data_IF_178507514653
#
_entry.id   IF_178507514653
#
_cell.length_a   1.000
_cell.length_b   1.000
_cell.length_c   1.000
_cell.angle_alpha   90.00
_cell.angle_beta   90.00
_cell.angle_gamma   90.00
#
_symmetry.space_group_name_H-M   'P 1'
#
loop_
_entity.id
_entity.type
_entity.pdbx_description
1 polymer ?
#
# COMPACT_ATOMS: atom_id res chain seq x y z
N UNK A 1 35.17 1.14 18.77
CA UNK A 1 34.94 1.30 17.35
C UNK A 1 35.76 0.73 16.08
N UNK A 2 36.61 0.37 15.93
CA UNK A 2 37.40 -0.51 14.92
C UNK A 2 36.67 -1.70 14.25
N UNK A 3 36.08 -2.50 15.22
CA UNK A 3 35.49 -3.56 15.72
C UNK A 3 34.14 -3.35 14.58
N UNK A 4 32.99 -2.68 15.05
CA UNK A 4 31.72 -2.37 14.97
C UNK A 4 31.85 -1.30 13.96
N UNK A 5 32.65 -0.92 13.11
CA UNK A 5 33.03 -0.62 11.57
C UNK A 5 33.29 -1.26 10.63
N UNK A 6 34.38 -2.80 11.10
CA UNK A 6 34.19 -4.07 9.84
C UNK A 6 32.80 -4.87 9.74
N UNK A 7 32.12 -4.93 11.08
CA UNK A 7 30.90 -5.57 11.16
C UNK A 7 29.65 -5.05 10.48
N UNK A 8 29.43 -3.48 10.40
CA UNK A 8 28.96 -2.64 9.79
C UNK A 8 29.25 -2.75 7.92
N UNK A 9 30.28 -2.95 7.58
CA UNK A 9 31.11 -3.20 6.20
C UNK A 9 30.53 -4.24 6.05
N UNK A 10 30.25 -5.24 6.39
CA UNK A 10 30.55 -6.65 6.54
C UNK A 10 28.95 -6.46 6.04
N UNK A 11 27.79 -6.31 7.25
CA UNK A 11 26.67 -6.57 6.81
C UNK A 11 26.53 -5.67 5.20
N UNK A 12 26.83 -4.32 5.24
CA UNK A 12 26.40 -3.74 3.94
C UNK A 12 26.63 -4.48 2.87
N UNK A 13 28.41 -5.08 2.53
CA UNK A 13 28.39 -5.94 1.66
C UNK A 13 27.94 -7.11 1.51
N UNK A 14 26.72 -8.04 2.66
CA UNK A 14 26.43 -8.95 2.54
C UNK A 14 24.78 -8.63 2.08
N UNK A 15 24.41 -7.08 2.74
CA UNK A 15 22.95 -6.82 2.10
C UNK A 15 23.35 -6.19 0.32
N UNK A 16 24.50 -5.97 0.19
CA UNK A 16 24.49 -5.38 -1.27
C UNK A 16 25.05 -6.38 -2.26
N UNK A 17 25.36 -7.46 -1.73
CA UNK A 17 26.03 -8.83 -2.55
C UNK A 17 25.06 -9.91 -2.55
N UNK A 18 25.10 -10.17 -1.08
CA UNK A 18 24.39 -11.94 -1.07
C UNK A 18 22.65 -11.32 -0.49
N UNK A 19 22.32 -10.23 -0.65
CA UNK A 19 20.47 -10.43 -0.62
C UNK A 19 20.28 -9.95 -2.22
N UNK A 20 21.22 -9.56 -2.77
CA UNK A 20 20.83 -9.58 -4.76
C UNK A 20 20.55 -11.19 -5.15
N UNK A 21 19.02 -11.49 -5.42
CA UNK A 21 18.99 -12.27 -6.49
C UNK A 21 19.40 -12.33 -7.60
N UNK A 22 20.25 -13.39 -8.52
CA UNK A 22 20.31 -13.01 -9.79
C UNK A 22 19.33 -13.40 -10.49
N UNK A 23 19.40 -13.25 -12.02
CA UNK A 23 18.07 -13.52 -12.33
C UNK A 23 17.62 -15.00 -12.82
N UNK A 24 18.96 -15.76 -12.57
CA UNK A 24 19.06 -17.63 -12.35
C UNK A 24 18.38 -17.86 -11.49
N UNK A 25 18.65 -16.92 -10.66
CA UNK A 25 17.76 -17.64 -8.92
C UNK A 25 16.70 -16.91 -9.32
N UNK A 26 15.90 -16.37 -9.26
CA UNK A 26 15.01 -15.75 -9.59
C UNK A 26 13.97 -16.64 -10.54
N UNK A 27 14.60 -16.73 -11.73
CA UNK A 27 14.33 -17.93 -12.55
C UNK A 27 14.01 -19.38 -11.67
N UNK A 28 14.83 -19.75 -10.77
CA UNK A 28 14.38 -20.97 -10.31
C UNK A 28 13.30 -20.95 -9.16
N UNK A 29 13.34 -19.79 -8.78
CA UNK A 29 12.35 -19.88 -7.64
C UNK A 29 10.71 -19.99 -8.57
N UNK A 30 10.90 -18.99 -9.48
CA UNK A 30 9.41 -18.86 -10.09
C UNK A 30 9.55 -20.42 -10.95
N UNK A 31 10.06 -21.42 -10.97
CA UNK A 31 9.68 -22.51 -11.40
C UNK A 31 9.78 -23.37 -10.51
N UNK A 32 9.77 -23.57 -8.89
CA UNK A 32 9.98 -24.07 -7.89
C UNK A 32 8.37 -24.13 -7.67
N UNK A 33 8.25 -25.54 -6.82
CA UNK A 33 6.73 -25.98 -6.73
C UNK A 33 6.77 -25.53 -5.40
N UNK A 34 6.34 -25.08 -4.97
CA UNK A 34 5.66 -24.84 -3.29
C UNK A 34 5.17 -25.35 -2.29
N UNK A 35 4.53 -26.23 -3.06
CA UNK A 35 4.09 -27.72 -2.13
C UNK A 35 3.97 -28.78 -3.37
N UNK A 36 4.55 -30.02 -3.05
CA UNK A 36 5.08 -31.08 -3.82
C UNK A 36 3.53 -31.96 -3.90
N UNK A 37 2.70 -32.06 -3.14
CA UNK A 37 2.02 -33.11 -3.11
C UNK A 37 0.44 -32.58 -3.89
N UNK A 38 0.57 -31.38 -4.22
CA UNK A 38 -0.39 -30.57 -6.13
C UNK A 38 0.06 -29.98 -6.57
N UNK A 39 1.36 -29.93 -6.71
CA UNK A 39 1.89 -29.48 -8.12
C UNK A 39 1.71 -27.53 -7.76
N UNK A 40 1.36 -27.23 -6.71
CA UNK A 40 1.21 -25.63 -6.64
C UNK A 40 2.35 -24.89 -7.35
N UNK A 41 2.10 -23.82 -8.03
CA UNK A 41 3.22 -23.38 -8.43
C UNK A 41 2.94 -21.76 -8.49
N UNK A 42 3.44 -21.36 -8.17
CA UNK A 42 3.20 -19.45 -8.28
C UNK A 42 2.57 -19.23 -9.76
N UNK A 43 1.66 -18.75 -10.04
CA UNK A 43 1.32 -17.99 -11.20
C UNK A 43 2.21 -17.17 -12.29
N UNK A 44 2.55 -18.22 -13.31
CA UNK A 44 3.11 -17.23 -13.93
C UNK A 44 3.45 -15.95 -14.68
N UNK A 45 2.12 -15.54 -14.84
CA UNK A 45 1.47 -14.00 -15.15
C UNK A 45 1.11 -13.39 -13.80
N UNK A 46 1.21 -14.24 -13.02
CA UNK A 46 0.64 -13.39 -11.28
C UNK A 46 1.10 -12.08 -10.86
N UNK A 47 0.79 -11.15 -9.79
CA UNK A 47 0.92 -10.42 -9.24
C UNK A 47 2.38 -10.88 -8.30
N UNK A 48 2.25 -12.10 -8.06
CA UNK A 48 3.58 -12.32 -7.50
C UNK A 48 5.13 -13.48 -8.18
N UNK A 49 4.33 -13.15 -9.35
CA UNK A 49 5.67 -14.05 -10.25
C UNK A 49 7.56 -13.08 -10.02
N UNK A 50 8.23 -13.64 -9.22
CA UNK A 50 9.62 -13.20 -9.12
C UNK A 50 10.12 -12.42 -9.88
N UNK A 51 10.10 -12.56 -11.24
CA UNK A 51 10.51 -11.87 -12.51
C UNK A 51 9.94 -10.55 -12.75
N UNK A 52 8.83 -10.55 -12.57
CA UNK A 52 7.84 -9.49 -12.92
C UNK A 52 8.30 -8.32 -11.88
N UNK A 53 8.37 -9.20 -10.10
CA UNK A 53 8.90 -8.38 -8.86
C UNK A 53 10.33 -7.33 -8.92
N UNK A 54 11.23 -8.12 -9.72
CA UNK A 54 12.27 -7.89 -9.99
C UNK A 54 12.39 -6.38 -11.31
N UNK A 55 11.37 -6.80 -11.90
CA UNK A 55 11.61 -5.79 -13.49
C UNK A 55 10.50 -4.79 -12.80
N UNK A 56 10.00 -4.74 -11.85
CA UNK A 56 8.80 -3.30 -11.35
C UNK A 56 9.87 -2.89 -10.35
N UNK A 57 10.51 -3.65 -9.26
CA UNK A 57 11.47 -2.84 -8.58
C UNK A 57 12.72 -2.31 -9.54
N UNK A 58 13.13 -2.68 -10.18
CA UNK A 58 14.23 -2.21 -11.27
C UNK A 58 13.89 -0.73 -11.98
N UNK A 59 12.37 -0.73 -13.01
CA UNK A 59 11.90 0.00 -12.67
C UNK A 59 11.47 1.39 -12.59
N UNK A 60 11.97 1.03 -11.10
CA UNK A 60 11.20 2.20 -10.21
C UNK A 60 9.19 2.22 -10.23
N UNK A 61 8.84 1.12 -10.57
CA UNK A 61 7.21 1.20 -10.76
C UNK A 61 6.26 1.56 -9.85
N UNK A 62 6.68 1.29 -8.38
CA UNK A 62 5.48 2.40 -7.34
C UNK A 62 6.01 3.78 -7.51
N UNK A 63 7.01 4.02 -7.55
CA UNK A 63 7.63 5.52 -7.40
C UNK A 63 6.35 5.91 -8.67
N UNK A 64 6.83 5.38 -10.24
CA UNK A 64 6.13 6.03 -11.24
C UNK A 64 4.46 6.05 -11.06
N UNK A 65 3.93 4.87 -11.00
CA UNK A 65 2.19 4.81 -10.42
C UNK A 65 2.20 5.59 -9.62
N UNK A 66 3.15 6.08 -8.16
CA UNK A 66 2.60 6.81 -7.36
C UNK A 66 2.45 8.27 -7.63
N UNK A 67 3.15 8.79 -8.76
CA UNK A 67 4.14 10.22 -8.89
C UNK A 67 3.09 10.62 -10.61
N UNK A 68 3.49 9.47 -11.22
CA UNK A 68 2.63 10.28 -12.68
C UNK A 68 1.74 9.28 -13.50
N UNK A 69 1.12 8.23 -12.75
CA UNK A 69 -0.53 7.90 -13.01
C UNK A 69 -1.02 8.44 -13.27
N UNK A 70 -1.65 8.65 -14.69
CA UNK A 70 -3.23 9.86 -15.17
C UNK A 70 -4.32 9.13 -14.31
N UNK A 71 -4.61 8.43 -13.24
CA UNK A 71 -5.56 8.03 -12.64
C UNK A 71 -5.72 8.85 -10.59
N UNK A 72 -4.39 9.44 -10.68
CA UNK A 72 -4.21 10.11 -9.48
C UNK A 72 -4.33 11.48 -10.03
N UNK A 73 -5.02 12.09 -9.27
CA UNK A 73 -5.61 13.75 -9.08
C UNK A 73 -4.10 13.98 -7.95
N UNK A 74 -3.41 14.64 -8.65
CA UNK A 74 -1.90 15.14 -7.62
C UNK A 74 -2.21 16.28 -7.64
N UNK A 75 -2.04 16.91 -6.06
CA UNK A 75 -2.54 18.24 -5.91
C UNK A 75 -1.04 19.06 -6.17
N UNK A 76 -1.03 19.94 -7.07
CA UNK A 76 -0.49 20.83 -7.33
C UNK A 76 -1.26 22.25 -7.48
N UNK A 77 -0.01 23.75 -7.32
CA UNK A 77 -0.91 24.89 -7.46
C UNK A 77 0.05 25.77 -8.23
N UNK A 78 0.14 26.01 -8.94
CA UNK A 78 0.66 27.28 -9.77
C UNK A 78 0.14 28.81 -9.99
N UNK A 79 0.97 29.91 -8.98
CA UNK A 79 0.04 30.81 -9.09
C UNK A 79 1.32 31.80 -9.43
N UNK A 80 0.84 32.86 -10.27
CA UNK A 80 1.11 34.18 -11.02
C UNK A 80 1.38 34.75 -9.57
N UNK A 81 3.01 35.43 -8.98
CA UNK A 81 3.22 36.33 -8.06
C UNK A 81 3.10 37.45 -8.63
N UNK A 82 2.84 38.19 -7.99
CA UNK A 82 2.53 39.62 -8.86
C UNK A 82 3.20 40.63 -8.04
N UNK A 83 4.51 40.26 -7.90
CA UNK A 83 5.38 41.41 -6.68
C UNK A 83 5.76 42.34 -8.06
N UNK A 84 5.55 43.63 -8.12
CA UNK A 84 6.25 44.96 -8.61
C UNK A 84 7.64 44.72 -7.89
N UNK A 85 8.54 44.05 -8.84
CA UNK A 85 9.96 44.58 -8.60
C UNK A 85 10.85 45.99 -8.91
N UNK A 86 10.38 46.96 -8.18
CA UNK A 86 10.78 48.34 -8.12
C UNK A 86 11.71 48.53 -8.90
N UNK A 87 12.85 47.46 -9.70
CA UNK A 87 13.59 48.71 -10.47
C UNK A 87 13.41 48.45 -12.09
N UNK A 88 13.50 49.82 -12.35
CA UNK A 88 13.66 50.63 -13.71
C UNK A 88 14.35 49.15 -14.52
N UNK A 89 13.87 48.92 -15.75
CA UNK A 89 14.26 48.05 -16.60
C UNK A 89 13.11 47.61 -18.42
N UNK A 90 13.78 49.05 -19.05
CA UNK A 90 12.82 48.66 -20.13
C UNK A 90 12.94 46.69 -20.84
N UNK A 91 12.26 46.10 -19.86
CA UNK A 91 12.17 44.64 -21.01
C UNK A 91 11.13 43.62 -20.80
N UNK A 92 10.41 43.53 -21.14
CA UNK A 92 8.92 42.68 -21.21
C UNK A 92 9.49 41.34 -19.78
N UNK A 93 9.10 41.98 -18.76
CA UNK A 93 9.66 40.68 -17.84
C UNK A 93 9.28 39.35 -17.70
N UNK A 94 9.51 38.12 -17.69
CA UNK A 94 9.54 37.07 -17.07
C UNK A 94 8.05 37.19 -16.03
N UNK A 95 6.82 36.28 -16.20
CA UNK A 95 6.21 36.13 -15.20
C UNK A 95 6.42 35.26 -13.85
N UNK A 96 6.76 35.71 -12.67
CA UNK A 96 7.32 34.62 -11.59
C UNK A 96 6.28 34.07 -11.14
N UNK A 97 6.24 32.90 -11.13
CA UNK A 97 5.25 31.74 -10.59
C UNK A 97 6.30 31.12 -9.07
N UNK A 98 4.98 31.09 -8.50
CA UNK A 98 4.70 30.16 -7.42
C UNK A 98 4.60 29.08 -7.75
N UNK A 99 5.37 27.97 -7.62
CA UNK A 99 5.01 26.44 -7.47
C UNK A 99 4.87 26.04 -6.33
N UNK A 100 3.69 25.16 -5.75
CA UNK A 100 3.21 24.51 -4.70
C UNK A 100 2.85 23.32 -4.90
N UNK A 101 3.56 21.83 -4.01
CA UNK A 101 3.02 20.40 -4.38
C UNK A 101 2.49 19.91 -2.75
N UNK A 102 1.33 19.10 -2.82
CA UNK A 102 1.10 18.90 -1.30
C UNK A 102 0.73 17.43 -1.88
N UNK A 103 1.33 16.28 -1.84
CA UNK A 103 1.23 14.75 -2.10
C UNK A 103 0.06 14.44 -0.99
N UNK A 104 0.19 14.62 -0.06
CA UNK A 104 -0.69 14.45 1.20
C UNK A 104 -2.18 14.93 0.54
N UNK A 105 -2.55 15.45 -0.23
CA UNK A 105 -3.78 15.79 -0.98
C UNK A 105 -3.69 15.14 -2.09
N UNK A 106 -2.89 14.47 -2.47
CA UNK A 106 -3.52 13.62 -3.77
C UNK A 106 -4.75 12.89 -3.60
N UNK A 107 -5.70 12.59 -4.44
CA UNK A 107 -6.70 11.41 -4.35
C UNK A 107 -7.00 10.82 -5.79
N UNK A 108 -7.51 9.85 -5.73
CA UNK A 108 -8.08 9.30 -7.17
C UNK A 108 -8.77 10.20 -8.04
N UNK A 109 -8.96 10.05 -9.11
CA UNK A 109 -10.02 11.01 -9.97
C UNK A 109 -10.78 9.97 -9.51
N UNK A 110 -11.79 10.44 -9.65
CA UNK A 110 -13.60 9.68 -9.55
C UNK A 110 -14.00 9.63 -11.19
N UNK A 111 -13.72 9.77 -12.37
CA UNK A 111 -14.24 9.74 -13.72
C UNK A 111 -12.63 9.26 -14.50
N UNK A 112 -12.51 8.24 -13.91
CA UNK A 112 -11.07 7.75 -14.85
C UNK A 112 -11.75 6.86 -15.76
N UNK A 113 -12.92 5.92 -16.18
CA UNK A 113 -13.15 5.42 -17.14
C UNK A 113 -14.70 5.47 -17.34
N UNK A 114 -15.44 5.73 -18.63
CA UNK A 114 -16.57 5.69 -18.97
C UNK A 114 -17.58 4.44 -18.40
N UNK A 115 -16.72 2.94 -18.61
CA UNK A 115 -17.74 1.91 -17.82
C UNK A 115 -17.91 2.01 -16.43
N UNK A 116 -18.78 1.88 -15.71
CA UNK A 116 -19.43 2.51 -14.40
C UNK A 116 -18.19 1.15 -13.73
N UNK A 117 -18.51 -0.06 -13.49
CA UNK A 117 -17.60 -0.95 -13.21
C UNK A 117 -16.35 -0.66 -13.31
N UNK A 118 -15.50 -0.97 -14.03
CA UNK A 118 -14.67 -0.65 -14.54
C UNK A 118 -14.17 0.77 -13.76
N UNK A 119 -14.00 1.74 -13.91
CA UNK A 119 -14.48 3.00 -13.32
C UNK A 119 -14.40 2.81 -11.71
N UNK A 120 -15.57 2.30 -10.94
CA UNK A 120 -15.35 1.82 -9.87
C UNK A 120 -14.16 0.98 -9.49
N UNK A 121 -13.68 0.15 -10.43
CA UNK A 121 -12.58 -0.73 -9.64
C UNK A 121 -11.09 -0.09 -9.75
N UNK A 122 -10.88 1.07 -10.80
CA UNK A 122 -9.92 2.09 -10.87
C UNK A 122 -9.86 2.87 -9.47
N UNK A 123 -10.96 3.47 -9.42
CA UNK A 123 -10.95 4.42 -7.95
C UNK A 123 -11.07 3.71 -6.90
N UNK A 124 -11.54 2.76 -6.39
CA UNK A 124 -11.05 1.58 -5.12
C UNK A 124 -9.13 1.61 -5.15
N UNK A 125 -8.70 0.81 -6.54
CA UNK A 125 -7.29 0.28 -6.65
C UNK A 125 -6.58 2.04 -6.93
N UNK A 126 -6.55 3.22 -6.93
CA UNK A 126 -5.79 4.01 -6.91
C UNK A 126 -6.40 4.41 -5.58
N UNK A 127 -7.35 4.97 -4.90
CA UNK A 127 -6.98 5.21 -3.57
C UNK A 127 -6.95 4.32 -2.91
N UNK A 128 -6.29 3.02 -2.96
CA UNK A 128 -6.09 1.89 -2.21
C UNK A 128 -3.78 2.21 -2.41
N UNK A 129 -3.75 2.40 -3.26
CA UNK A 129 -2.68 2.62 -3.93
C UNK A 129 -1.86 3.91 -2.37
N UNK A 130 -2.85 5.49 -2.90
CA UNK A 130 -2.54 6.19 -2.05
C UNK A 130 -2.47 5.77 -0.65
N UNK A 131 -3.32 5.07 -0.09
CA UNK A 131 -3.09 4.98 1.26
C UNK A 131 -2.34 4.19 1.67
N UNK A 132 -2.01 2.91 1.06
CA UNK A 132 -1.00 2.07 1.30
C UNK A 132 0.47 2.64 0.93
N UNK A 133 1.30 3.06 -0.12
CA UNK A 133 1.73 4.03 -0.34
C UNK A 133 2.06 5.58 -0.01
N UNK A 134 2.02 6.06 0.93
CA UNK A 134 1.69 7.88 1.01
C UNK A 134 2.37 8.59 0.31
N UNK A 135 2.98 9.13 0.27
CA UNK A 135 4.31 10.41 0.43
C UNK A 135 4.49 12.07 0.48
N UNK A 136 3.57 11.78 2.02
CA UNK A 136 3.23 13.17 2.13
C UNK A 136 4.52 14.29 2.26
N UNK A 137 5.34 13.35 2.52
CA UNK A 137 6.69 14.73 2.28
C UNK A 137 7.50 14.52 0.99
N UNK A 138 6.94 14.16 -0.02
CA UNK A 138 7.38 13.70 -1.50
C UNK A 138 7.79 12.48 -1.49
N UNK A 139 8.65 11.99 -0.58
CA UNK A 139 9.36 10.71 -0.29
C UNK A 139 8.20 9.59 -0.33
N UNK A 140 8.60 8.33 -1.30
CA UNK A 140 7.29 7.22 -1.01
C UNK A 140 7.64 6.69 0.22
N UNK A 141 6.41 6.13 1.00
CA UNK A 141 6.51 5.77 2.24
C UNK A 141 5.45 4.42 2.51
N UNK A 142 5.71 3.61 2.86
CA UNK A 142 5.03 2.54 3.45
C UNK A 142 3.64 3.10 4.45
N UNK A 143 4.71 3.55 5.77
CA UNK A 143 4.17 4.21 6.79
C UNK A 143 3.65 5.51 6.44
N UNK A 144 2.43 5.47 7.08
CA UNK A 144 1.52 7.04 6.67
C UNK A 144 1.35 7.78 8.59
N UNK A 145 1.44 8.67 8.88
CA UNK A 145 1.34 9.61 9.67
C UNK A 145 0.03 9.35 10.13
N UNK A 146 -1.36 8.37 9.65
CA UNK A 146 -2.77 8.21 10.01
C UNK A 146 -2.83 7.43 10.48
N UNK A 147 -3.79 7.21 11.60
CA UNK A 147 -4.23 5.95 12.65
C UNK A 147 -4.57 4.92 11.50
N UNK A 148 -5.17 5.67 11.19
CA UNK A 148 -5.97 4.31 10.66
C UNK A 148 -6.07 3.74 9.12
N UNK A 149 -4.21 3.84 8.83
CA UNK A 149 -3.76 3.58 7.74
C UNK A 149 -3.71 2.22 7.78
N UNK A 150 -3.62 1.19 7.02
CA UNK A 150 -3.36 -0.20 6.92
C UNK A 150 -1.70 -0.55 7.80
N UNK A 151 -0.61 -0.10 7.61
CA UNK A 151 0.49 0.04 8.18
C UNK A 151 0.01 0.43 9.39
N UNK A 152 -0.37 1.06 9.65
CA UNK A 152 -0.45 1.45 11.47
C UNK A 152 -1.18 0.53 12.11
N UNK A 153 -2.47 -0.06 11.47
CA UNK A 153 -2.91 -1.55 12.03
C UNK A 153 -2.05 -2.70 12.15
N UNK A 154 -1.38 -3.29 11.00
CA UNK A 154 -0.17 -3.90 11.06
C UNK A 154 0.80 -4.23 12.56
N UNK A 155 1.40 -2.35 12.66
CA UNK A 155 2.23 -2.63 13.59
C UNK A 155 1.45 -2.38 14.76
N UNK A 156 0.30 -2.98 15.20
CA UNK A 156 -0.03 -2.89 16.76
C UNK A 156 0.49 -3.92 17.34
N UNK A 157 0.57 -3.93 18.46
CA UNK A 157 1.82 -4.41 19.41
C UNK A 157 1.28 -5.82 19.47
N UNK A 158 -0.11 -5.99 19.38
CA UNK A 158 -1.10 -7.38 19.43
C UNK A 158 -1.13 -8.24 17.82
N UNK A 159 -1.15 -7.73 17.15
CA UNK A 159 -0.42 -8.15 16.36
C UNK A 159 0.81 -8.35 15.41
N UNK A 160 1.60 -8.31 16.30
CA UNK A 160 3.29 -8.88 16.28
C UNK A 160 2.98 -9.72 15.46
N UNK A 161 3.41 -11.31 16.15
CA UNK A 161 2.50 -12.62 15.76
C UNK A 161 1.90 -12.80 14.35
N UNK A 162 0.79 -11.66 14.59
CA UNK A 162 -0.61 -12.12 13.87
C UNK A 162 -0.36 -11.59 12.15
N UNK A 163 0.37 -10.68 12.13
CA UNK A 163 0.43 -9.63 11.04
C UNK A 163 1.19 -10.93 9.76
N UNK A 164 2.04 -11.17 10.21
CA UNK A 164 2.33 -11.69 8.47
C UNK A 164 1.63 -12.85 8.18
N UNK A 165 0.74 -13.66 8.88
CA UNK A 165 -0.85 -14.20 8.26
C UNK A 165 -1.75 -13.63 7.45
N UNK A 166 -1.83 -11.71 8.31
CA UNK A 166 -2.89 -10.93 7.24
C UNK A 166 -1.92 -10.86 5.79
N UNK A 167 -0.72 -10.31 5.74
CA UNK A 167 0.46 -10.24 4.82
C UNK A 167 -0.16 -11.23 3.70
N UNK A 168 -0.02 -12.57 4.27
CA UNK A 168 0.39 -13.61 3.50
C UNK A 168 -1.18 -14.11 2.91
N UNK A 169 -2.61 -13.93 3.42
CA UNK A 169 -4.04 -13.77 3.07
C UNK A 169 -4.09 -12.27 1.95
N UNK A 170 -2.94 -11.36 2.43
CA UNK A 170 -3.22 -10.43 0.89
C UNK A 170 -2.50 -10.97 -0.35
N UNK A 171 -1.43 -11.02 0.27
CA UNK A 171 -1.13 -11.75 -0.82
C UNK A 171 -1.50 -13.10 -1.74
N UNK A 172 -2.04 -14.18 -0.87
CA UNK A 172 -3.06 -14.76 -1.28
C UNK A 172 -4.17 -14.47 -2.55
N UNK A 173 -4.73 -13.58 -1.89
CA UNK A 173 -5.67 -12.99 -2.69
C UNK A 173 -5.45 -12.15 -3.64
N UNK A 174 -4.45 -11.79 -3.81
CA UNK A 174 -3.60 -11.51 -5.23
C UNK A 174 -3.66 -12.14 -6.02
N UNK A 175 -3.52 -13.33 -5.94
CA UNK A 175 -3.06 -14.38 -6.68
C UNK A 175 -4.48 -15.37 -7.17
N UNK A 176 -5.56 -14.34 -6.48
CA UNK A 176 -7.04 -15.17 -6.84
C UNK A 176 -7.56 -16.10 -5.75
N UNK A 177 -6.27 -16.52 -5.04
CA UNK A 177 -6.84 -17.68 -3.86
C UNK A 177 -7.99 -17.45 -3.02
N UNK A 178 -8.96 -18.18 -2.68
CA UNK A 178 -10.04 -17.56 -1.96
C UNK A 178 -9.69 -17.57 -0.63
N UNK A 179 -9.57 -16.74 0.36
CA UNK A 179 -8.89 -16.86 1.61
C UNK A 179 -10.31 -16.41 2.70
N UNK A 180 -10.34 -17.21 3.83
CA UNK A 180 -11.46 -16.75 4.93
C UNK A 180 -10.60 -15.53 5.73
N UNK A 181 -11.00 -14.25 5.08
CA UNK A 181 -10.55 -13.51 6.11
C UNK A 181 -11.74 -12.59 6.00
N UNK A 182 -12.41 -11.52 7.12
CA UNK A 182 -13.18 -10.55 7.24
C UNK A 182 -12.92 -9.44 7.89
N UNK A 183 -13.25 -8.36 7.20
CA UNK A 183 -13.07 -6.79 8.43
C UNK A 183 -14.51 -6.32 8.19
N UNK A 184 -15.36 -6.03 9.48
CA UNK A 184 -16.23 -5.40 9.77
C UNK A 184 -16.26 -4.39 10.75
N UNK A 185 -17.20 -3.53 10.84
CA UNK A 185 -17.54 -2.10 11.31
C UNK A 185 -19.13 -1.94 11.19
N UNK A 186 -19.65 -2.49 10.74
CA UNK A 186 -21.33 -1.82 10.74
C UNK A 186 -22.06 -2.60 12.10
N UNK A 187 -21.43 -3.94 12.29
CA UNK A 187 -22.35 -4.45 13.68
C UNK A 187 -21.48 -3.97 14.82
N UNK A 188 -21.96 -3.19 16.04
CA UNK A 188 -21.61 -3.04 17.01
C UNK A 188 -21.53 -4.17 18.05
N UNK A 189 -19.87 -4.33 18.34
CA UNK A 189 -19.09 -5.13 19.17
C UNK A 189 -18.88 -6.10 18.45
N UNK A 190 -18.80 -6.29 17.16
CA UNK A 190 -18.06 -7.60 16.31
C UNK A 190 -17.24 -5.86 14.91
N UNK A 191 -16.74 -5.34 15.46
CA UNK A 191 -16.00 -4.21 14.67
C UNK A 191 -14.17 -4.66 14.46
N UNK A 192 -13.97 -5.89 14.17
CA UNK A 192 -13.09 -6.76 13.71
C UNK A 192 -12.42 -7.43 12.96
N UNK A 193 -11.31 -7.78 12.32
CA UNK A 193 -10.76 -8.16 11.46
C UNK A 193 -10.25 -9.79 12.02
N UNK A 194 -10.96 -10.62 10.90
CA UNK A 194 -10.59 -11.85 11.55
C UNK A 194 -10.35 -12.70 10.10
N UNK A 195 -9.28 -13.93 10.63
CA UNK A 195 -8.34 -14.76 9.39
C UNK A 195 -8.82 -16.03 10.06
N UNK A 196 -9.49 -16.79 9.38
CA UNK A 196 -9.93 -18.33 9.78
C UNK A 196 -9.08 -19.21 8.89
N UNK A 197 -8.68 -20.69 9.36
CA UNK A 197 -8.70 -21.61 8.36
C UNK A 197 -9.76 -21.59 7.40
N UNK A 198 -9.44 -22.79 6.20
CA UNK A 198 -10.25 -23.18 5.26
C UNK A 198 -11.81 -23.75 5.44
N UNK A 199 -11.77 -24.48 6.70
CA UNK A 199 -12.59 -25.22 7.15
C UNK A 199 -13.28 -24.68 8.63
N UNK A 200 -12.28 -23.17 8.82
CA UNK A 200 -13.03 -22.74 10.00
C UNK A 200 -12.41 -22.91 11.11
N UNK A 201 -12.06 -23.81 11.72
CA UNK A 201 -11.86 -24.55 12.88
C UNK A 201 -10.75 -23.73 13.66
N UNK A 202 -9.64 -22.92 12.38
CA UNK A 202 -8.48 -22.55 13.36
C UNK A 202 -8.77 -20.98 12.84
N UNK A 203 -8.63 -20.19 14.29
CA UNK A 203 -8.64 -18.45 13.96
C UNK A 203 -7.45 -18.28 13.98
N UNK A 204 -6.32 -17.87 12.81
CA UNK A 204 -5.06 -17.11 12.60
C UNK A 204 -5.10 -15.54 13.09
N UNK A 205 -6.25 -14.29 13.30
CA UNK A 205 -6.16 -13.53 13.71
C UNK A 205 -7.80 -13.46 14.18
N UNK A 206 -7.63 -12.85 14.94
CA UNK A 206 -9.10 -11.54 15.65
C UNK A 206 -8.78 -10.69 16.79
N UNK A 207 -8.73 -9.00 15.45
CA UNK A 207 -8.23 -8.25 16.00
C UNK A 207 -9.19 -7.16 16.22
N UNK A 208 -9.63 -6.57 17.12
CA UNK A 208 -9.98 -4.90 17.18
C UNK A 208 -9.48 -4.22 16.20
N UNK A 209 -10.97 -3.54 15.52
CA UNK A 209 -10.84 -2.63 14.04
C UNK A 209 -10.91 -0.71 15.03
N UNK A 210 -10.99 -0.72 16.23
CA UNK A 210 -11.20 0.25 17.14
C UNK A 210 -10.19 1.13 17.17
N UNK A 211 -10.21 1.88 16.89
CA UNK A 211 -9.37 3.27 17.45
C UNK A 211 -9.79 4.14 18.38
N UNK A 212 -9.15 3.84 19.99
CA UNK A 212 -10.03 5.05 20.51
C UNK A 212 -9.61 6.59 19.97
N UNK A 213 -10.10 7.51 20.39
CA UNK A 213 -9.76 8.91 20.15
C UNK A 213 -10.15 9.94 21.65
N UNK A 214 -8.97 9.82 22.67
CA UNK A 214 -9.14 10.85 23.65
C UNK A 214 -9.54 12.44 22.81
N UNK A 215 -10.47 12.53 23.06
CA UNK A 215 -10.88 14.40 23.10
C UNK A 215 -10.64 14.15 24.73
N UNK A 216 -9.56 15.55 24.63
CA UNK A 216 -9.50 16.51 25.59
C UNK A 216 -10.68 17.06 26.05
N UNK A 217 -11.71 16.66 27.37
CA UNK A 217 -12.61 17.49 27.12
C UNK A 217 -14.57 17.16 26.65
N UNK A 218 -14.19 15.57 26.66
CA UNK A 218 -15.33 14.66 26.92
C UNK A 218 -15.10 13.60 27.91
N UNK A 219 -15.80 13.29 28.61
CA UNK A 219 -15.58 12.11 29.82
C UNK A 219 -15.96 10.95 28.75
N UNK A 220 -16.09 10.67 27.79
CA UNK A 220 -16.69 9.58 26.51
C UNK A 220 -15.56 9.61 25.33
N UNK A 221 -15.14 8.39 25.63
CA UNK A 221 -14.41 7.95 24.46
C UNK A 221 -14.61 8.01 23.08
N UNK A 222 -14.10 8.77 22.01
CA UNK A 222 -15.42 8.59 20.79
C UNK A 222 -14.13 7.67 19.93
N UNK A 223 -14.97 6.52 19.79
CA UNK A 223 -14.73 5.78 19.50
C UNK A 223 -14.37 5.85 17.51
N UNK A 224 -13.41 5.43 16.83
CA UNK A 224 -13.04 5.82 15.59
C UNK A 224 -12.47 4.15 15.12
N UNK A 225 -12.28 4.12 13.83
CA UNK A 225 -12.39 2.42 13.59
C UNK A 225 -10.59 2.71 12.40
N UNK A 226 -9.93 1.76 11.97
CA UNK A 226 -9.36 1.35 10.78
C UNK A 226 -10.01 1.27 9.59
N UNK A 227 -10.92 2.04 9.47
CA UNK A 227 -11.47 2.49 8.02
C UNK A 227 -10.81 2.01 6.34
N UNK A 228 -9.47 2.72 6.97
CA UNK A 228 -8.69 2.20 5.34
C UNK A 228 -8.14 0.73 5.35
N UNK A 229 -8.14 -0.08 6.75
CA UNK A 229 -7.91 -1.47 7.01
C UNK A 229 -8.72 -2.43 6.08
N UNK A 230 -10.29 -1.59 6.49
CA UNK A 230 -11.16 -2.34 6.61
C UNK A 230 -11.78 -2.58 4.49
N UNK A 231 -11.70 -1.14 4.07
CA UNK A 231 -11.32 -0.65 2.42
C UNK A 231 -10.71 -1.48 1.88
N UNK A 232 -9.20 -2.12 2.35
CA UNK A 232 -7.95 -2.62 1.77
C UNK A 232 -8.48 -3.82 1.47
N UNK A 233 -8.90 -4.74 2.68
CA UNK A 233 -9.20 -6.10 2.91
C UNK A 233 -10.88 -6.46 1.98
N UNK A 234 -11.45 -5.59 1.89
CA UNK A 234 -12.89 -5.63 1.52
C UNK A 234 -12.86 -5.60 -0.53
N UNK A 235 -11.44 -4.56 -0.40
CA UNK A 235 -11.18 -4.42 -1.76
C UNK A 235 -10.34 -5.84 -2.68
N UNK A 236 -9.50 -5.91 -1.79
CA UNK A 236 -8.79 -7.66 -1.94
C UNK A 236 -9.90 -8.73 -2.33
N UNK A 237 -10.46 -9.03 -1.28
CA UNK A 237 -11.87 -9.60 -1.20
C UNK A 237 -12.27 -10.25 -2.73
N UNK A 238 -13.10 -9.00 -2.93
CA UNK A 238 -13.86 -8.68 -4.36
C UNK A 238 -12.95 -8.81 -5.08
N UNK A 239 -11.86 -8.56 -5.65
CA UNK A 239 -10.43 -8.62 -6.59
C UNK A 239 -10.64 -10.35 -6.99
N UNK A 240 -10.20 -10.89 -6.01
CA UNK A 240 -9.98 -12.54 -5.42
C UNK A 240 -11.45 -12.84 -6.24
N UNK A 241 -12.83 -12.77 -5.93
CA UNK A 241 -13.87 -13.06 -6.44
C UNK A 241 -14.63 -12.83 -7.68
N UNK A 242 -13.75 -11.78 -8.23
CA UNK A 242 -13.81 -11.63 -9.68
C UNK A 242 -13.45 -12.25 -10.46
N UNK A 243 -12.40 -12.73 -9.96
CA UNK A 243 -12.11 -13.96 -11.10
C UNK A 243 -12.57 -15.17 -11.37
N UNK A 244 -13.08 -15.79 -10.35
CA UNK A 244 -13.87 -17.43 -10.32
C UNK A 244 -15.10 -16.79 -11.08
N UNK A 245 -15.39 -15.84 -11.77
CA UNK A 245 -16.57 -15.93 -12.46
C UNK A 245 -16.27 -15.63 -14.03
N UNK A 246 -14.60 -15.88 -14.20
CA UNK A 246 -14.67 -15.43 -15.42
C UNK A 246 -14.32 -16.55 -16.17
#
# INVERSE_FOLDING_TARGET
>A
MKNSMIILKLLLVIYTVCARLDLSDIKEIGETKVIEEDNLLIHPDGPLNPLRGYIMDRSGYMYNKRFYAPEIDTMYKLEKINKVITRRLHYSRPSIYKYERKPVKDTAYTNICNSPARNEYFLRFHTQLINMFPCSDGALSIIAGRPDAPTSFLLKDELKDGCVYILAALFLLSEQVSISISAEIKEKGNEKLILKSADGSTIYVDQSLVLYKDKENLEEKIKTYHTETVKLINFMKHYAEDAINC
#
